data_IF_202683981012
#
_entry.id   IF_202683981012
#
_cell.length_a   1.000
_cell.length_b   1.000
_cell.length_c   1.000
_cell.angle_alpha   90.00
_cell.angle_beta   90.00
_cell.angle_gamma   90.00
#
_symmetry.space_group_name_H-M   'P 1'
#
loop_
_entity.id
_entity.type
_entity.pdbx_description
1 polymer ?
#
# COMPACT_ATOMS: atom_id res chain seq x y z
N UNK A 1 -2.72 -18.88 19.73
CA UNK A 1 -3.81 -17.43 19.24
C UNK A 1 -5.09 -18.55 18.84
N UNK A 2 -6.36 -18.16 19.44
CA UNK A 2 -7.80 -18.60 18.89
C UNK A 2 -8.75 -17.59 17.88
N UNK A 3 -8.38 -18.63 17.00
CA UNK A 3 -9.69 -17.97 16.12
C UNK A 3 -11.19 -17.72 16.57
N UNK A 4 -11.87 -16.76 16.29
CA UNK A 4 -13.17 -16.19 16.77
C UNK A 4 -13.69 -15.70 15.65
N UNK A 5 -15.05 -16.13 15.09
CA UNK A 5 -15.89 -15.71 14.80
C UNK A 5 -16.86 -15.06 14.82
N UNK A 6 -16.57 -13.96 14.08
CA UNK A 6 -17.61 -12.48 14.57
C UNK A 6 -19.25 -12.24 13.55
N UNK A 7 -18.86 -12.77 12.53
CA UNK A 7 -19.78 -12.42 11.50
C UNK A 7 -20.42 -13.83 11.64
N UNK A 8 -21.98 -14.71 10.68
CA UNK A 8 -22.45 -15.38 10.36
C UNK A 8 -21.23 -15.85 9.02
N UNK A 9 -21.13 -15.15 8.34
CA UNK A 9 -20.03 -15.70 7.24
C UNK A 9 -18.88 -16.27 8.15
N UNK A 10 -17.80 -17.34 8.20
CA UNK A 10 -16.52 -18.23 8.59
C UNK A 10 -15.69 -17.30 8.06
N UNK A 11 -15.65 -16.88 7.20
CA UNK A 11 -14.07 -15.73 6.69
C UNK A 11 -13.95 -14.94 7.54
N UNK A 12 -14.80 -13.96 7.79
CA UNK A 12 -14.87 -13.02 9.11
C UNK A 12 -14.53 -13.43 10.23
N UNK A 13 -13.48 -13.20 10.40
CA UNK A 13 -12.75 -13.80 12.09
C UNK A 13 -11.23 -13.04 12.34
N UNK A 14 -11.46 -13.08 14.11
CA UNK A 14 -10.03 -12.56 14.34
C UNK A 14 -9.47 -13.55 15.17
N UNK A 15 -7.85 -13.54 14.88
CA UNK A 15 -7.25 -14.56 15.88
C UNK A 15 -6.91 -13.46 17.44
N UNK A 16 -7.17 -14.25 18.18
CA UNK A 16 -7.58 -13.41 19.69
C UNK A 16 -5.98 -14.44 20.51
N UNK A 17 -5.36 -13.06 21.32
CA UNK A 17 -3.98 -13.85 22.21
C UNK A 17 -4.91 -15.31 22.95
N UNK A 18 -3.89 -16.32 23.50
CA UNK A 18 -4.11 -17.60 24.40
C UNK A 18 -4.45 -17.27 25.58
N UNK A 19 -3.43 -16.45 25.89
CA UNK A 19 -2.94 -16.08 27.25
C UNK A 19 -4.20 -15.04 28.08
N UNK A 20 -5.30 -13.93 27.28
CA UNK A 20 -5.97 -12.90 27.74
C UNK A 20 -6.78 -13.88 28.65
N UNK A 21 -7.19 -13.21 29.99
CA UNK A 21 -8.28 -13.28 30.76
C UNK A 21 -9.82 -13.65 30.14
N UNK A 22 -10.17 -14.78 30.82
CA UNK A 22 -11.38 -14.75 29.91
C UNK A 22 -12.75 -13.99 30.02
N UNK A 23 -12.52 -12.99 31.01
CA UNK A 23 -13.44 -11.70 31.13
C UNK A 23 -13.06 -10.17 30.05
N UNK A 24 -11.94 -10.50 30.07
CA UNK A 24 -11.02 -9.48 29.10
C UNK A 24 -11.01 -9.93 27.50
N UNK A 25 -11.25 -11.43 27.25
CA UNK A 25 -11.19 -11.78 26.03
C UNK A 25 -12.52 -11.63 25.47
N UNK A 26 -13.58 -11.99 26.31
CA UNK A 26 -15.00 -11.77 26.23
C UNK A 26 -15.31 -10.22 25.70
N UNK A 27 -14.80 -9.42 26.71
CA UNK A 27 -15.17 -7.91 26.32
C UNK A 27 -14.24 -7.59 24.87
N UNK A 28 -13.10 -8.09 24.31
CA UNK A 28 -12.88 -7.54 23.03
C UNK A 28 -13.31 -8.26 22.36
N UNK A 29 -13.94 -9.61 22.26
CA UNK A 29 -14.64 -9.86 21.27
C UNK A 29 -16.12 -9.44 21.18
N UNK A 30 -16.92 -8.83 22.51
CA UNK A 30 -18.21 -7.93 21.75
C UNK A 30 -17.62 -6.72 21.50
N UNK A 31 -16.38 -6.16 21.60
CA UNK A 31 -16.17 -4.76 21.27
C UNK A 31 -15.83 -4.75 19.34
N UNK A 32 -15.10 -6.09 19.30
CA UNK A 32 -14.85 -6.02 17.94
C UNK A 32 -15.99 -6.54 16.81
N UNK A 33 -16.92 -7.23 17.48
CA UNK A 33 -18.69 -7.45 16.88
C UNK A 33 -18.79 -6.04 16.69
N UNK A 34 -19.29 -5.38 18.03
CA UNK A 34 -20.29 -3.70 17.54
C UNK A 34 -19.36 -2.70 16.68
N UNK A 35 -18.04 -3.23 15.85
CA UNK A 35 -17.36 -2.41 15.30
C UNK A 35 -16.50 -3.21 14.02
N UNK A 36 -17.53 -4.37 13.44
CA UNK A 36 -16.78 -5.32 12.38
C UNK A 36 -16.92 -4.02 10.80
N UNK A 37 -17.36 -2.82 10.82
CA UNK A 37 -17.57 -2.24 9.70
C UNK A 37 -16.27 -1.11 10.02
N UNK A 38 -15.65 -0.90 10.84
CA UNK A 38 -14.14 -0.48 10.79
C UNK A 38 -13.24 -0.97 10.08
N UNK A 39 -13.30 -2.48 9.58
CA UNK A 39 -12.58 -3.62 8.79
C UNK A 39 -12.41 -3.26 7.70
N UNK A 40 -11.62 -3.50 7.21
CA UNK A 40 -11.22 -3.68 5.40
C UNK A 40 -11.03 -5.01 5.22
N UNK A 41 -12.20 -5.67 5.25
CA UNK A 41 -12.26 -7.01 5.60
C UNK A 41 -11.83 -7.51 3.49
N UNK A 42 -11.68 -7.11 3.10
CA UNK A 42 -11.52 -7.11 1.46
C UNK A 42 -10.55 -5.25 0.64
N UNK A 43 -9.52 -6.05 0.09
CA UNK A 43 -8.84 -4.94 -0.49
C UNK A 43 -10.17 -3.72 -1.10
N UNK A 44 -11.08 -4.15 -1.73
CA UNK A 44 -12.08 -3.37 -2.08
C UNK A 44 -12.84 -2.30 -1.28
N UNK A 45 -12.76 -3.37 0.17
CA UNK A 45 -13.43 -2.45 1.40
C UNK A 45 -12.51 -1.21 2.07
N UNK A 46 -11.54 -1.43 1.20
CA UNK A 46 -10.24 0.48 2.41
C UNK A 46 -10.39 0.64 1.41
N UNK A 47 -11.37 2.48 2.43
CA UNK A 47 -11.92 3.42 1.22
C UNK A 47 -10.18 4.09 1.60
N UNK A 48 -9.82 4.51 0.38
CA UNK A 48 -9.30 5.30 -0.05
C UNK A 48 -9.26 6.72 0.82
N UNK A 49 -7.93 7.35 1.55
CA UNK A 49 -8.06 8.64 1.92
C UNK A 49 -8.17 9.77 1.12
N UNK A 50 -9.72 10.50 1.57
CA UNK A 50 -9.43 11.93 0.34
C UNK A 50 -8.64 12.46 0.35
N UNK A 51 -7.50 12.52 -1.03
CA UNK A 51 -6.74 13.69 -1.12
C UNK A 51 -6.74 15.01 -0.49
N UNK A 52 -8.16 15.76 -0.33
CA UNK A 52 -8.42 16.98 0.43
C UNK A 52 -8.00 16.89 1.26
N UNK A 53 -7.93 15.47 2.13
CA UNK A 53 -8.05 15.48 3.94
C UNK A 53 -6.20 15.50 4.46
N UNK A 54 -5.96 14.62 3.44
CA UNK A 54 -4.28 14.17 3.80
C UNK A 54 -3.84 13.93 2.12
N UNK A 55 -2.79 14.53 1.77
CA UNK A 55 -1.88 13.90 0.48
C UNK A 55 -0.25 13.86 1.24
N UNK A 56 0.21 12.65 0.79
CA UNK A 56 1.33 12.47 1.17
C UNK A 56 2.31 12.49 0.04
N UNK A 57 3.21 14.14 0.06
CA UNK A 57 4.09 14.34 -1.32
C UNK A 57 5.61 13.73 -0.28
N UNK A 58 6.23 13.12 -1.28
CA UNK A 58 7.67 13.03 -1.86
C UNK A 58 8.21 14.12 -1.84
N UNK A 59 9.65 13.96 -0.70
CA UNK A 59 10.67 14.89 -0.42
C UNK A 59 11.84 14.52 -1.46
N UNK A 60 11.52 14.92 -2.63
CA UNK A 60 12.46 14.92 -3.37
C UNK A 60 13.26 15.86 -4.06
N UNK A 61 14.57 15.95 -3.90
CA UNK A 61 15.67 17.05 -4.18
C UNK A 61 15.33 17.60 -5.67
N UNK A 62 14.73 18.57 -5.97
CA UNK A 62 14.84 18.97 -7.43
C UNK A 62 15.79 19.28 -8.25
N UNK A 63 16.74 19.01 -7.30
CA UNK A 63 18.56 19.52 -8.21
C UNK A 63 18.74 18.19 -9.21
N UNK A 64 18.03 16.72 -8.50
CA UNK A 64 18.26 15.85 -8.73
C UNK A 64 17.02 15.34 -10.68
N UNK A 65 18.01 14.96 -11.60
CA UNK A 65 17.24 14.39 -12.61
C UNK A 65 16.52 13.14 -12.09
N UNK A 66 15.07 13.19 -13.02
CA UNK A 66 14.50 12.26 -13.38
C UNK A 66 15.26 10.97 -13.54
N UNK A 67 14.87 9.56 -13.07
CA UNK A 67 15.44 8.60 -13.48
C UNK A 67 14.56 7.43 -14.25
N UNK A 68 14.72 6.91 -15.38
CA UNK A 68 13.94 6.29 -16.06
C UNK A 68 14.91 5.05 -16.15
N UNK A 69 15.04 3.80 -15.20
CA UNK A 69 15.24 2.52 -15.48
C UNK A 69 15.50 2.07 -16.47
N UNK A 70 16.20 1.14 -17.34
CA UNK A 70 15.84 0.84 -19.11
C UNK A 70 14.86 -0.83 -18.11
N UNK A 71 14.43 -1.00 -19.16
CA UNK A 71 13.20 -2.04 -18.64
C UNK A 71 14.25 -3.68 -18.56
N UNK A 72 13.99 -3.81 -17.69
CA UNK A 72 14.66 -5.62 -17.35
C UNK A 72 13.63 -6.38 -17.92
N UNK A 73 14.59 -7.63 -18.57
CA UNK A 73 13.61 -8.88 -19.31
C UNK A 73 13.60 -10.01 -17.92
N UNK A 74 12.04 -10.13 -18.22
CA UNK A 74 11.07 -11.09 -17.09
C UNK A 74 10.86 -12.41 -17.61
N UNK A 75 10.94 -13.77 -17.11
CA UNK A 75 10.35 -14.66 -17.10
C UNK A 75 8.83 -14.98 -17.59
N UNK A 76 8.11 -15.58 -17.73
CA UNK A 76 6.98 -15.73 -18.30
C UNK A 76 5.90 -15.51 -17.33
N UNK A 77 6.66 -16.42 -16.00
CA UNK A 77 6.16 -16.73 -14.83
C UNK A 77 6.06 -15.52 -14.05
N UNK A 78 7.07 -14.37 -14.06
CA UNK A 78 7.59 -13.27 -13.70
C UNK A 78 6.31 -12.04 -14.21
N UNK A 79 6.14 -11.88 -15.60
CA UNK A 79 5.63 -11.26 -16.30
C UNK A 79 3.74 -11.75 -15.97
N UNK A 80 3.60 -12.71 -15.71
CA UNK A 80 2.46 -12.90 -15.19
C UNK A 80 1.73 -12.67 -13.61
N UNK A 81 2.99 -13.20 -12.61
CA UNK A 81 2.52 -12.53 -11.87
C UNK A 81 2.22 -10.62 -11.54
N UNK A 82 3.42 -10.04 -12.33
CA UNK A 82 3.41 -8.60 -12.17
C UNK A 82 1.57 -8.44 -13.03
N UNK A 83 1.06 -9.07 -14.16
CA UNK A 83 -0.05 -8.42 -15.15
C UNK A 83 -1.19 -8.99 -14.04
N UNK A 84 -0.97 -9.87 -13.11
CA UNK A 84 -2.06 -10.45 -11.94
C UNK A 84 -2.21 -9.17 -11.04
N UNK A 85 -0.81 -8.75 -10.50
CA UNK A 85 -1.48 -8.03 -9.53
C UNK A 85 -1.26 -6.40 -9.74
N UNK A 86 -0.84 -6.18 -10.90
CA UNK A 86 -1.22 -4.91 -11.66
C UNK A 86 -3.01 -4.93 -12.25
N UNK A 87 -3.43 -6.07 -12.71
CA UNK A 87 -5.06 -5.71 -12.97
C UNK A 87 -5.92 -5.73 -11.63
N UNK A 88 -5.62 -6.45 -10.18
CA UNK A 88 -5.56 -6.37 -9.32
C UNK A 88 -6.52 -5.02 -8.42
N UNK A 89 -4.73 -4.19 -8.64
CA UNK A 89 -4.39 -2.73 -7.72
C UNK A 89 -5.41 -2.02 -8.81
N UNK A 90 -5.53 -2.09 -10.40
CA UNK A 90 -6.18 -1.36 -11.02
C UNK A 90 -7.81 -1.81 -10.90
N UNK A 91 -8.31 -2.97 -10.07
CA UNK A 91 -9.69 -3.17 -10.39
C UNK A 91 -9.88 -2.16 -8.79
N UNK A 92 -9.08 -2.12 -7.53
CA UNK A 92 -9.50 -1.91 -6.52
C UNK A 92 -9.32 0.03 -6.71
N UNK A 93 -8.79 0.27 -7.65
CA UNK A 93 -8.47 1.35 -8.02
C UNK A 93 -7.10 1.87 -7.30
N UNK A 94 -6.28 1.44 -6.98
CA UNK A 94 -5.12 2.00 -5.69
C UNK A 94 -3.71 2.22 -6.80
N UNK A 95 -3.62 1.67 -8.33
CA UNK A 95 -3.17 2.35 -9.28
C UNK A 95 -4.28 3.27 -10.47
N UNK A 96 -3.12 4.32 -11.13
CA UNK A 96 -3.86 4.87 -12.14
C UNK A 96 -2.98 4.36 -13.10
N UNK A 97 -3.22 4.63 -14.32
CA UNK A 97 -2.00 4.41 -15.76
C UNK A 97 -1.60 6.32 -16.18
N UNK A 98 -0.57 6.16 -16.43
CA UNK A 98 0.35 7.61 -16.51
C UNK A 98 0.95 7.32 -17.91
N UNK A 99 0.46 8.31 -18.46
CA UNK A 99 1.79 8.63 -19.58
C UNK A 99 2.58 9.49 -19.66
N UNK A 100 3.76 8.91 -20.29
CA UNK A 100 5.20 9.98 -20.27
C UNK A 100 5.74 10.01 -18.78
N UNK A 101 5.55 9.10 -17.89
CA UNK A 101 6.50 9.59 -16.62
C UNK A 101 7.57 9.76 -16.73
N UNK A 102 8.03 10.89 -15.12
CA UNK A 102 9.49 11.04 -15.32
C UNK A 102 10.31 10.34 -14.82
N UNK A 103 10.00 9.99 -13.50
CA UNK A 103 10.51 9.05 -13.09
C UNK A 103 10.00 7.21 -13.14
N UNK A 104 10.56 6.13 -14.16
CA UNK A 104 10.24 5.19 -14.18
C UNK A 104 11.37 4.01 -13.38
N UNK A 105 10.80 3.43 -12.77
CA UNK A 105 10.78 2.00 -11.87
C UNK A 105 10.88 0.41 -12.61
N UNK A 106 11.77 -0.04 -11.77
CA UNK A 106 11.33 -1.94 -12.68
C UNK A 106 10.85 -2.58 -11.40
N UNK A 107 10.11 -3.44 -11.69
CA UNK A 107 9.09 -4.28 -10.97
C UNK A 107 10.52 -5.60 -10.90
N UNK A 108 10.26 -5.58 -9.55
CA UNK A 108 11.36 -7.16 -8.95
C UNK A 108 10.13 -7.91 -7.91
N UNK A 109 10.05 -9.39 -8.62
CA UNK A 109 9.62 -10.26 -8.44
C UNK A 109 10.08 -11.57 -7.51
N UNK A 110 9.71 -11.28 -6.50
CA UNK A 110 10.43 -12.17 -5.62
C UNK A 110 9.31 -13.55 -4.99
N UNK A 111 9.44 -15.25 -5.13
CA UNK A 111 8.96 -15.83 -4.50
C UNK A 111 8.96 -16.15 -2.86
N UNK A 112 7.27 -16.24 -2.13
CA UNK A 112 7.37 -16.06 -0.83
C UNK A 112 7.79 -17.58 -0.46
N UNK A 113 7.77 -18.18 0.50
CA UNK A 113 7.90 -19.34 1.56
C UNK A 113 7.05 -20.48 1.40
N UNK A 114 5.61 -19.30 1.27
CA UNK A 114 4.49 -20.39 0.59
C UNK A 114 4.16 -20.39 -0.47
N UNK A 115 5.24 -20.22 -1.64
CA UNK A 115 5.13 -20.61 -2.95
C UNK A 115 4.63 -19.35 -3.74
N UNK A 116 3.92 -18.10 -3.17
CA UNK A 116 2.81 -17.05 -3.99
C UNK A 116 4.12 -16.46 -4.60
N UNK A 117 3.88 -15.39 -5.49
CA UNK A 117 4.53 -14.27 -5.98
C UNK A 117 4.33 -12.96 -5.03
N UNK A 118 5.80 -11.85 -4.57
CA UNK A 118 4.93 -10.67 -4.02
C UNK A 118 5.83 -9.96 -5.60
N UNK A 119 5.59 -9.23 -5.82
CA UNK A 119 5.30 -8.11 -6.73
C UNK A 119 5.88 -6.70 -6.23
N UNK A 120 7.06 -6.16 -6.19
CA UNK A 120 8.05 -5.22 -5.66
C UNK A 120 8.45 -4.18 -6.73
N UNK A 121 8.51 -3.15 -6.32
CA UNK A 121 8.84 -1.85 -7.31
C UNK A 121 10.58 -1.44 -6.39
N UNK A 122 11.39 -1.06 -7.63
CA UNK A 122 13.14 -0.85 -7.24
C UNK A 122 12.90 0.91 -6.98
N UNK A 123 12.39 0.91 -5.81
CA UNK A 123 12.32 2.54 -5.70
C UNK A 123 13.96 3.09 -5.22
N UNK A 124 15.21 1.96 -5.59
CA UNK A 124 16.70 2.39 -5.57
C UNK A 124 16.70 3.97 -5.76
N UNK A 125 16.69 4.50 -7.21
CA UNK A 125 17.15 5.85 -7.45
C UNK A 125 15.84 6.77 -7.05
N UNK A 126 15.11 6.46 -6.76
CA UNK A 126 14.01 7.59 -6.06
C UNK A 126 14.55 7.64 -4.86
N UNK A 127 14.65 6.73 -3.77
CA UNK A 127 15.30 6.89 -2.90
C UNK A 127 16.62 7.54 -2.44
N UNK A 128 17.67 7.47 -3.26
CA UNK A 128 18.60 8.20 -3.67
C UNK A 128 18.43 9.84 -3.77
N UNK A 129 17.33 10.21 -4.55
CA UNK A 129 17.15 11.36 -4.74
C UNK A 129 16.41 12.22 -4.12
N UNK A 130 15.53 11.15 -2.58
CA UNK A 130 14.75 11.41 -1.44
C UNK A 130 16.18 12.40 -0.73
N UNK A 131 15.31 14.12 -0.23
CA UNK A 131 16.26 14.69 0.67
C UNK A 131 15.98 13.82 2.04
N UNK A 132 17.32 13.63 2.89
CA UNK A 132 17.36 13.41 4.03
C UNK A 132 16.56 14.09 5.43
N UNK A 133 15.28 13.37 5.88
CA UNK A 133 14.62 14.16 6.81
C UNK A 133 15.23 14.56 8.11
N UNK A 134 15.86 16.22 7.55
CA UNK A 134 15.96 16.67 8.63
C UNK A 134 14.29 16.97 9.50
N UNK A 135 13.70 17.58 10.51
CA UNK A 135 12.33 17.55 10.57
C UNK A 135 12.54 18.89 10.73
N UNK A 136 12.23 19.57 9.87
CA UNK A 136 11.95 21.47 10.04
C UNK A 136 10.91 21.41 10.54
N UNK A 137 10.67 22.12 11.92
CA UNK A 137 9.62 22.58 12.50
C UNK A 137 8.78 23.53 11.95
N UNK A 138 8.71 23.42 10.57
CA UNK A 138 7.08 24.29 9.69
C UNK A 138 6.78 23.22 9.25
N UNK A 139 5.88 22.75 9.37
CA UNK A 139 4.78 22.05 9.11
C UNK A 139 3.34 22.90 9.04
N UNK A 140 3.61 24.04 7.87
CA UNK A 140 2.53 24.34 7.62
C UNK A 140 1.48 23.40 6.64
N UNK A 141 0.36 23.12 7.12
CA UNK A 141 -0.80 22.39 6.50
C UNK A 141 -1.08 23.12 5.32
N UNK A 142 -0.31 22.88 4.53
CA UNK A 142 -0.71 23.52 3.28
C UNK A 142 -1.41 22.67 2.49
N UNK A 143 -2.61 23.21 1.82
CA UNK A 143 -3.75 22.40 1.65
C UNK A 143 -3.35 21.85 -0.09
N UNK A 144 -3.70 20.89 -0.79
CA UNK A 144 -3.28 20.34 -1.67
C UNK A 144 -3.25 21.29 -2.94
N UNK A 145 -2.97 22.26 -3.42
CA UNK A 145 -3.20 22.91 -4.26
C UNK A 145 -3.11 21.64 -5.16
N UNK A 146 -3.97 21.92 -6.73
CA UNK A 146 -4.24 20.93 -7.55
C UNK A 146 -3.90 21.62 -9.12
N UNK A 147 -2.02 21.54 -8.78
CA UNK A 147 -1.18 21.32 -9.76
C UNK A 147 -0.28 20.15 -9.33
N UNK A 148 -0.11 19.27 -10.61
CA UNK A 148 -0.40 18.31 -10.92
C UNK A 148 1.31 17.95 -11.44
N UNK A 149 1.97 17.92 -10.32
CA UNK A 149 3.01 17.65 -10.44
C UNK A 149 3.09 16.06 -10.23
N UNK A 150 3.58 15.54 -11.58
CA UNK A 150 3.33 14.39 -11.73
C UNK A 150 4.40 13.33 -10.90
N UNK A 151 3.97 12.95 -9.37
CA UNK A 151 4.87 11.99 -8.87
C UNK A 151 3.94 10.71 -8.34
N UNK A 152 2.61 10.57 -9.16
CA UNK A 152 2.40 8.89 -9.09
C UNK A 152 3.01 7.88 -10.00
N UNK A 153 3.44 7.23 -9.34
CA UNK A 153 3.78 5.97 -9.72
C UNK A 153 3.04 4.91 -10.66
N UNK A 154 3.57 4.35 -11.64
CA UNK A 154 2.58 3.22 -12.26
C UNK A 154 2.54 2.04 -11.50
#
# INVERSE_FOLDING_TARGET
MKRVIIDIDPKFFFQVGLQLPPHEKQALVEFLRKNVDVFAWDACKAPRIDLNFICHHLNINPSIAPRKQPPRRSSKDHYKAVKDEVNKLKRVGAIKEIFYPEWLANTVVVKKKNGKWRVCVDFTDLNKARRSFLPSSDRSIGGCNSRSSSNEFP
#
